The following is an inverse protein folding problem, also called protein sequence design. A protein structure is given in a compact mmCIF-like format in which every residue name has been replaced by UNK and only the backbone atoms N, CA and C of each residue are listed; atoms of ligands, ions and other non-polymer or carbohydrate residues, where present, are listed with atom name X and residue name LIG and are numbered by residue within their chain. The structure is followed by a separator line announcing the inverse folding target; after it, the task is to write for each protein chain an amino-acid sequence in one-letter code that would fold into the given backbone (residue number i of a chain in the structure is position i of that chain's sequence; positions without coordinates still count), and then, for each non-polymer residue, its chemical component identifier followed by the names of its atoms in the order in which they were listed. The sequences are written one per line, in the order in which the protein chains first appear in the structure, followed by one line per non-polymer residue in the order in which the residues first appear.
data_IF_777688968518
#
_entry.id   IF_777688968518
#
_cell.length_a   1.000
_cell.length_b   1.000
_cell.length_c   1.000
_cell.angle_alpha   90.00
_cell.angle_beta   90.00
_cell.angle_gamma   90.00
#
_symmetry.space_group_name_H-M   'P 1'
#
loop_
_entity.id
_entity.type
_entity.pdbx_description
1 polymer ?
#
# COMPACT_ATOMS: atom_id res chain seq x y z
N UNK A 1 -71.04 -8.66 -0.20
CA UNK A 1 -69.36 -9.55 0.03
C UNK A 1 -68.36 -8.81 0.44
N UNK A 2 -67.01 -8.21 0.43
CA UNK A 2 -66.11 -7.24 -0.30
C UNK A 2 -65.30 -8.07 0.68
N UNK A 3 -64.47 -8.78 -0.58
CA UNK A 3 -63.00 -9.58 -0.18
C UNK A 3 -62.05 -8.24 -0.20
N UNK A 4 -61.72 -8.37 1.41
CA UNK A 4 -60.58 -7.27 1.02
C UNK A 4 -58.87 -8.31 0.68
N UNK A 5 -58.51 -7.99 -0.47
CA UNK A 5 -57.10 -8.30 -0.96
C UNK A 5 -56.07 -7.25 -0.18
N UNK A 6 -55.55 -8.01 0.55
CA UNK A 6 -54.24 -7.44 1.62
C UNK A 6 -53.39 -7.76 0.98
N UNK A 7 -52.70 -6.60 -0.17
CA UNK A 7 -51.48 -6.25 -0.60
C UNK A 7 -50.47 -6.51 0.43
N UNK A 8 -49.70 -7.31 0.63
CA UNK A 8 -48.06 -7.57 1.27
C UNK A 8 -47.25 -6.87 0.25
N UNK A 9 -46.80 -5.78 0.93
CA UNK A 9 -45.70 -5.22 0.66
C UNK A 9 -44.59 -6.01 0.66
N UNK A 10 -43.95 -6.29 -0.26
CA UNK A 10 -42.47 -7.00 0.35
C UNK A 10 -41.70 -5.86 -0.20
N UNK A 11 -40.92 -5.27 1.00
CA UNK A 11 -39.88 -4.47 1.10
C UNK A 11 -38.59 -5.27 0.77
N UNK A 12 -38.58 -5.33 -0.54
CA UNK A 12 -37.18 -6.21 -0.67
C UNK A 12 -35.87 -4.96 -0.24
N UNK A 13 -35.17 -5.32 0.97
CA UNK A 13 -33.72 -4.61 1.54
C UNK A 13 -32.66 -4.78 0.68
N UNK A 14 -32.59 -3.30 -0.08
CA UNK A 14 -31.34 -2.85 -0.60
C UNK A 14 -30.36 -3.16 -0.08
N UNK A 15 -29.30 -4.14 0.42
CA UNK A 15 -28.04 -4.24 1.17
C UNK A 15 -27.03 -3.67 0.32
N UNK A 16 -26.93 -2.26 0.88
CA UNK A 16 -26.08 -1.59 0.04
C UNK A 16 -25.02 -1.87 0.66
N UNK A 17 -23.61 -2.89 0.14
CA UNK A 17 -22.55 -2.86 0.68
C UNK A 17 -21.41 -1.44 -0.14
N UNK A 18 -21.00 -1.25 1.25
CA UNK A 18 -20.13 -0.31 1.32
C UNK A 18 -18.60 -0.61 0.06
N UNK A 19 -18.86 -0.24 -0.81
CA UNK A 19 -17.14 -0.77 -1.81
C UNK A 19 -16.30 0.04 -0.70
N UNK A 20 -15.63 -1.52 -0.84
CA UNK A 20 -14.24 -1.51 -0.04
C UNK A 20 -13.29 -0.98 -0.88
N UNK A 21 -12.86 0.11 -0.48
CA UNK A 21 -11.89 0.66 -0.73
C UNK A 21 -10.57 -0.28 -1.17
N UNK A 22 -10.15 -1.04 -2.23
CA UNK A 22 -8.92 -1.53 -1.95
C UNK A 22 -7.66 -1.27 -1.93
N UNK A 23 -7.68 -0.20 -2.13
CA UNK A 23 -6.22 0.54 -2.17
C UNK A 23 -5.18 0.54 -1.06
N UNK A 24 -6.57 1.02 -0.04
CA UNK A 24 -6.11 1.10 1.38
C UNK A 24 -5.81 -0.22 2.53
N UNK A 25 -6.11 -1.25 1.78
CA UNK A 25 -5.71 -2.88 2.19
C UNK A 25 -4.35 -3.07 1.93
N UNK A 26 -3.92 -2.69 0.37
CA UNK A 26 -2.57 -2.81 0.14
C UNK A 26 -1.67 -1.73 0.83
N UNK A 27 -2.15 -0.63 1.14
CA UNK A 27 -0.71 0.09 1.79
C UNK A 27 -0.95 -0.14 3.54
N UNK A 28 -2.09 -0.49 4.34
CA UNK A 28 -1.96 -0.82 5.15
C UNK A 28 -1.34 -2.15 5.32
N UNK A 29 -0.84 -3.29 4.42
CA UNK A 29 -0.53 -4.14 4.90
C UNK A 29 1.22 -3.85 4.17
N UNK A 30 1.42 -3.21 3.31
CA UNK A 30 2.51 -2.28 3.19
C UNK A 30 3.57 -1.44 4.29
N UNK A 31 2.80 -1.06 4.99
CA UNK A 31 2.98 -0.52 6.43
C UNK A 31 3.58 -1.73 7.39
N UNK A 32 2.86 -2.82 7.41
CA UNK A 32 3.46 -3.77 8.06
C UNK A 32 4.27 -4.49 7.77
N UNK A 33 4.46 -4.56 6.33
CA UNK A 33 6.09 -5.26 5.97
C UNK A 33 6.80 -4.23 6.13
N UNK A 34 6.69 -2.71 5.77
CA UNK A 34 7.75 -1.77 5.91
C UNK A 34 8.13 -1.92 7.41
N UNK A 35 7.64 -2.18 8.56
CA UNK A 35 7.74 -1.92 10.12
C UNK A 35 9.00 -3.44 10.18
N UNK A 36 8.05 -4.53 9.68
CA UNK A 36 8.65 -6.18 9.74
C UNK A 36 10.20 -5.89 9.07
N UNK A 37 10.26 -5.57 8.38
CA UNK A 37 11.72 -5.24 6.91
C UNK A 37 12.86 -4.19 7.82
N UNK A 38 12.24 -3.86 8.79
CA UNK A 38 13.19 -2.78 9.36
C UNK A 38 13.93 -1.58 8.75
N UNK A 39 13.18 -1.41 7.86
CA UNK A 39 13.40 0.17 7.00
C UNK A 39 13.88 1.11 7.41
N UNK A 40 12.75 1.40 8.82
CA UNK A 40 12.97 2.54 9.57
C UNK A 40 14.54 2.43 10.13
N UNK A 41 15.22 1.66 9.77
CA UNK A 41 16.43 1.51 10.30
C UNK A 41 17.62 2.71 9.50
N UNK A 42 17.16 2.66 8.44
CA UNK A 42 17.94 3.52 7.41
C UNK A 42 16.89 4.52 7.03
N UNK A 43 15.63 4.48 6.37
CA UNK A 43 14.79 5.31 6.36
C UNK A 43 14.00 6.20 7.18
N UNK A 44 13.48 7.00 6.65
CA UNK A 44 12.39 8.13 7.62
C UNK A 44 10.98 8.38 6.55
N UNK A 45 9.59 8.31 7.18
CA UNK A 45 8.76 8.89 6.60
C UNK A 45 7.68 9.70 7.43
N UNK A 46 7.68 10.77 7.05
CA UNK A 46 6.79 11.84 7.97
C UNK A 46 8.19 12.11 9.35
N UNK A 47 9.08 12.38 8.80
CA UNK A 47 10.34 12.15 10.33
C UNK A 47 10.45 11.17 11.25
N UNK A 48 9.98 10.08 11.13
CA UNK A 48 9.82 9.06 11.47
C UNK A 48 10.91 7.90 11.18
N UNK A 49 11.78 7.46 11.73
CA UNK A 49 13.46 6.16 11.20
C UNK A 49 14.32 7.62 11.28
N UNK A 50 15.43 6.38 10.72
CA UNK A 50 16.86 7.64 10.09
C UNK A 50 16.65 8.61 9.19
N UNK A 51 16.68 9.71 9.35
CA UNK A 51 16.49 10.97 8.83
C UNK A 51 17.55 11.50 7.62
N UNK A 52 18.24 10.54 7.31
CA UNK A 52 19.56 10.77 6.46
C UNK A 52 19.16 10.12 4.77
N UNK A 53 17.96 9.18 5.16
CA UNK A 53 17.43 9.04 3.67
C UNK A 53 15.78 8.89 3.80
N UNK A 54 14.91 10.04 3.55
CA UNK A 54 13.38 10.14 3.82
C UNK A 54 12.85 9.65 2.29
N UNK A 55 11.84 8.58 3.01
CA UNK A 55 11.38 8.58 1.87
C UNK A 55 10.04 9.34 1.20
N UNK A 56 9.42 10.59 1.94
CA UNK A 56 8.84 11.00 1.92
C UNK A 56 8.47 11.62 0.66
N UNK A 57 7.20 11.43 -0.80
CA UNK A 57 7.09 12.35 -1.78
C UNK A 57 7.94 10.38 -2.51
N UNK A 58 8.11 9.87 -2.44
CA UNK A 58 9.20 8.81 -3.34
C UNK A 58 8.33 8.44 -4.48
N UNK A 59 6.76 8.39 -4.09
CA UNK A 59 6.09 7.64 -5.02
C UNK A 59 5.15 8.55 -6.03
N UNK A 60 6.26 10.00 -5.85
CA UNK A 60 5.85 10.91 -6.59
C UNK A 60 7.27 11.00 -7.82
N UNK A 61 8.38 10.50 -7.61
CA UNK A 61 9.75 10.21 -7.90
C UNK A 61 10.12 9.00 -8.43
N UNK A 62 9.08 7.98 -8.31
CA UNK A 62 10.00 6.93 -8.75
C UNK A 62 8.27 6.23 -9.22
N UNK A 63 8.58 5.37 -9.98
CA UNK A 63 7.62 4.27 -10.78
C UNK A 63 7.53 2.93 -9.99
N UNK A 64 5.87 2.34 -9.84
CA UNK A 64 6.05 1.35 -8.89
C UNK A 64 6.84 0.06 -9.37
N UNK A 65 7.16 -0.10 -10.62
CA UNK A 65 8.26 -1.02 -10.95
C UNK A 65 9.93 -0.57 -10.53
N UNK A 66 10.19 0.74 -10.49
CA UNK A 66 11.14 0.86 -10.13
C UNK A 66 11.28 1.03 -8.69
N UNK A 67 10.65 1.38 -8.04
CA UNK A 67 10.06 1.17 -6.10
C UNK A 67 10.48 -0.35 -5.85
N UNK A 68 10.01 -1.16 -6.85
CA UNK A 68 10.11 -3.01 -6.95
C UNK A 68 11.71 -3.06 -7.05
N UNK A 69 12.18 -2.43 -8.19
CA UNK A 69 13.28 -2.88 -8.00
C UNK A 69 14.70 -2.71 -7.00
N UNK A 70 14.32 -1.38 -6.79
CA UNK A 70 15.35 -0.47 -5.68
C UNK A 70 14.77 -1.86 -4.58
N UNK A 71 13.61 -2.43 -4.16
CA UNK A 71 13.56 -3.25 -2.72
C UNK A 71 14.32 -4.86 -3.47
N UNK A 72 14.40 -5.24 -4.71
CA UNK A 72 14.43 -6.39 -4.79
C UNK A 72 16.48 -6.71 -5.45
N UNK A 73 16.54 -5.46 -5.99
CA UNK A 73 17.62 -5.38 -6.47
C UNK A 73 18.32 -4.05 -6.54
N UNK A 74 18.85 -3.24 -5.41
CA UNK A 74 19.34 -2.29 -5.39
C UNK A 74 20.48 -1.71 -6.13
N UNK A 75 21.19 -2.72 -6.34
CA UNK A 75 22.15 -2.41 -7.05
C UNK A 75 22.36 -2.44 -8.97
N UNK A 76 20.87 -2.88 -8.75
CA UNK A 76 20.69 -2.19 -10.50
C UNK A 76 20.39 -1.21 -10.74
N UNK A 77 19.62 -0.60 -10.14
CA UNK A 77 19.23 0.95 -10.14
C UNK A 77 20.25 1.80 -9.94
N UNK A 78 21.45 1.79 -9.05
CA UNK A 78 22.44 2.39 -8.71
C UNK A 78 23.78 1.27 -8.00
N UNK A 79 24.56 1.37 -8.88
CA UNK A 79 25.81 0.04 -8.66
C UNK A 79 26.36 0.22 -7.22
N UNK A 80 26.48 1.34 -6.87
CA UNK A 80 27.40 1.68 -5.91
C UNK A 80 26.35 1.99 -4.44
N UNK A 81 25.21 1.39 -4.92
CA UNK A 81 23.89 1.48 -3.67
C UNK A 81 24.29 0.28 -2.25
N UNK A 82 24.58 1.42 -1.25
CA UNK A 82 24.49 0.73 -0.01
C UNK A 82 23.10 -0.55 0.96
N UNK A 83 22.24 0.49 0.00
CA UNK A 83 20.94 -0.33 0.97
C UNK A 83 20.71 -1.86 0.33
N UNK A 84 20.28 -2.50 1.35
CA UNK A 84 20.57 -3.93 1.57
C UNK A 84 19.36 -4.61 0.35
N UNK A 85 19.17 -5.44 -0.24
CA UNK A 85 18.70 -6.04 -1.28
C UNK A 85 17.50 -7.40 -0.61
N UNK A 86 16.12 -7.23 -0.32
CA UNK A 86 15.42 -8.21 -0.16
C UNK A 86 14.50 -9.11 -1.37
N UNK A 87 15.44 -10.10 -1.89
CA UNK A 87 14.57 -10.96 -2.71
C UNK A 87 13.98 -12.06 -2.57
N UNK A 88 13.82 -12.01 -1.01
CA UNK A 88 13.35 -13.58 -0.36
C UNK A 88 11.80 -12.87 -0.04
N UNK A 89 11.33 -11.61 -0.49
CA UNK A 89 10.24 -11.29 0.42
C UNK A 89 9.08 -11.83 -0.51
N UNK A 90 7.85 -12.52 0.14
CA UNK A 90 6.65 -13.28 -0.31
C UNK A 90 6.60 -12.17 -1.96
N UNK A 91 5.98 -12.96 -3.25
CA UNK A 91 4.98 -11.49 -3.86
C UNK A 91 3.75 -10.71 -3.51
N UNK A 92 3.16 -11.20 -2.39
CA UNK A 92 2.56 -10.63 -1.76
C UNK A 92 3.11 -9.35 -0.65
N UNK A 93 3.85 -9.66 -0.13
CA UNK A 93 4.64 -8.86 1.07
C UNK A 93 5.27 -7.94 -0.19
N UNK A 94 5.95 -8.24 -0.76
CA UNK A 94 6.61 -7.11 -2.06
C UNK A 94 5.52 -6.02 -2.96
N UNK A 95 4.62 -6.72 -3.18
CA UNK A 95 3.41 -5.59 -3.94
C UNK A 95 2.90 -4.87 -3.08
N UNK A 96 2.28 -5.27 -1.86
CA UNK A 96 2.37 -4.79 -0.45
C UNK A 96 2.90 -3.66 -0.48
N UNK A 97 4.21 -3.60 -0.21
CA UNK A 97 5.46 -2.96 -0.16
C UNK A 97 5.62 -1.86 -1.02
N UNK A 98 5.26 -2.22 -2.33
CA UNK A 98 5.50 -1.17 -3.63
C UNK A 98 4.48 -0.57 -3.22
N UNK A 99 3.03 -0.68 -3.40
CA UNK A 99 1.61 0.02 -3.32
C UNK A 99 2.07 0.40 -2.02
N UNK A 100 2.30 0.71 -0.82
CA UNK A 100 2.87 1.65 0.31
C UNK A 100 3.59 2.62 0.06
N UNK A 101 4.74 2.62 -0.47
CA UNK A 101 5.94 3.20 -0.62
C UNK A 101 5.16 4.17 -2.35
N UNK A 102 4.52 3.35 -3.26
CA UNK A 102 3.91 4.38 -4.60
C UNK A 102 2.55 4.93 -3.57
N UNK A 103 2.31 4.96 -2.57
CA UNK A 103 0.79 5.78 -2.27
C UNK A 103 1.96 7.45 -1.50
N UNK A 104 3.68 7.19 -1.30
CA UNK A 104 3.78 8.20 -0.77
C UNK A 104 3.84 9.53 -1.71
N UNK A 105 3.26 10.07 -1.82
CA UNK A 105 3.10 11.43 -3.05
C UNK A 105 3.68 12.50 -2.28
N UNK A 106 4.15 13.12 -3.47
CA UNK A 106 4.72 14.65 -2.92
C UNK A 106 3.90 15.75 -2.65
N UNK A 107 3.93 16.22 -0.89
CA UNK A 107 3.09 16.87 -0.76
C UNK A 107 2.78 18.54 -1.62
N UNK A 108 1.75 19.21 -1.90
CA UNK A 108 1.59 20.22 -2.46
C UNK A 108 1.49 21.67 -1.11
#
# INVERSE_FOLDING_TARGET
MMRSIAIVAVVGLLSSFPALAQDDSGAAKGQEVYAAQKCAMCHSIEGKGNKNNPLDGVGSKLSSDQIRKWIVSPKEMKADSKMKAYPSLTAGDLEALVAYLSSLKKKE
#
